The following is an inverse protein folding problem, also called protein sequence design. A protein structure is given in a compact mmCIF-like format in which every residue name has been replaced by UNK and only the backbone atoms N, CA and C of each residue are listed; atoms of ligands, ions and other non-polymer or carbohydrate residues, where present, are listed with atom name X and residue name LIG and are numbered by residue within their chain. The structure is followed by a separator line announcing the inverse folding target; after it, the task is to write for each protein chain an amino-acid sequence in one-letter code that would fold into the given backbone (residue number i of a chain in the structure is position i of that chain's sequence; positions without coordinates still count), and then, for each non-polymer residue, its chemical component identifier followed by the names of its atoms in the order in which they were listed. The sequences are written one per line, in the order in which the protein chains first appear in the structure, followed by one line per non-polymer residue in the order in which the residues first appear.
data_IF_387694018083
#
_entry.id   IF_387694018083
#
_cell.length_a   1.000
_cell.length_b   1.000
_cell.length_c   1.000
_cell.angle_alpha   90.00
_cell.angle_beta   90.00
_cell.angle_gamma   90.00
#
_symmetry.space_group_name_H-M   'P 1'
#
loop_
_entity.id
_entity.type
_entity.pdbx_description
1 polymer ?
#
# COMPACT_ATOMS: atom_id res chain seq x y z
N UNK A 1 -5.68 -14.78 18.49
CA UNK A 1 -7.36 -14.15 18.60
C UNK A 1 -7.71 -13.06 17.58
N UNK A 2 -8.60 -12.42 16.92
CA UNK A 2 -9.05 -11.64 16.26
C UNK A 2 -9.95 -10.43 16.53
N UNK A 3 -10.06 -9.36 16.96
CA UNK A 3 -10.59 -8.35 17.38
C UNK A 3 -10.91 -7.42 16.00
N UNK A 4 -12.59 -7.27 15.76
CA UNK A 4 -12.67 -5.79 15.15
C UNK A 4 -13.61 -4.96 15.79
N UNK A 5 -12.62 -3.80 15.33
CA UNK A 5 -13.77 -2.36 16.00
C UNK A 5 -14.47 -1.35 15.25
N UNK A 6 -15.64 -1.46 15.24
CA UNK A 6 -16.15 -0.53 14.68
C UNK A 6 -16.86 0.65 14.45
N UNK A 7 -16.77 1.55 14.19
CA UNK A 7 -16.84 2.71 14.14
C UNK A 7 -17.36 4.02 13.54
N UNK A 8 -18.10 5.08 13.01
CA UNK A 8 -18.23 5.82 11.96
C UNK A 8 -16.50 6.90 12.24
N UNK A 9 -16.27 7.67 11.14
CA UNK A 9 -15.14 8.93 11.48
C UNK A 9 -15.37 9.57 12.81
N UNK A 10 -13.90 9.67 13.21
CA UNK A 10 -14.21 10.82 14.70
C UNK A 10 -15.00 9.95 16.00
N UNK A 11 -15.04 8.50 15.73
CA UNK A 11 -15.33 7.92 17.22
C UNK A 11 -14.52 7.45 17.59
N UNK A 12 -13.42 8.02 17.93
CA UNK A 12 -12.14 7.42 18.19
C UNK A 12 -11.31 5.97 18.42
N UNK A 13 -11.37 5.24 17.34
CA UNK A 13 -11.03 4.16 16.94
C UNK A 13 -9.43 3.90 17.17
N UNK A 14 -8.85 5.55 16.52
CA UNK A 14 -6.93 5.08 16.78
C UNK A 14 -7.04 5.16 17.92
N UNK A 15 -7.40 5.71 18.99
CA UNK A 15 -7.83 5.95 20.25
C UNK A 15 -7.84 4.88 20.85
N UNK A 16 -8.75 3.98 20.70
CA UNK A 16 -8.85 2.69 21.23
C UNK A 16 -8.25 1.43 21.22
N UNK A 17 -7.70 1.38 20.09
CA UNK A 17 -6.36 0.68 19.41
C UNK A 17 -4.95 1.23 19.98
N UNK A 18 -4.87 2.46 20.55
CA UNK A 18 -3.83 3.07 20.91
C UNK A 18 -3.82 2.86 22.78
N UNK A 19 -5.09 2.72 22.97
CA UNK A 19 -5.70 1.78 24.41
C UNK A 19 -5.15 0.53 24.65
N UNK A 20 -5.33 0.30 23.75
CA UNK A 20 -5.17 -1.56 23.37
C UNK A 20 -3.65 -1.68 23.48
N UNK A 21 -2.85 -0.96 22.59
CA UNK A 21 -1.28 -0.74 22.75
C UNK A 21 -1.00 -0.65 23.79
N UNK A 22 -1.22 0.09 24.64
CA UNK A 22 -0.94 0.07 26.04
C UNK A 22 -1.23 -0.86 27.25
N UNK A 23 -2.30 -1.73 27.50
CA UNK A 23 -2.50 -2.41 27.78
C UNK A 23 -1.52 -4.18 27.24
N UNK A 24 -0.88 -4.26 26.31
CA UNK A 24 -0.63 -5.09 26.08
C UNK A 24 1.55 -4.43 26.53
N UNK A 25 1.78 -3.03 26.69
CA UNK A 25 2.60 -2.98 26.98
C UNK A 25 2.72 -3.19 28.70
N UNK A 26 1.86 -2.77 29.53
CA UNK A 26 1.43 -3.10 30.92
C UNK A 26 2.05 -4.42 30.78
N UNK A 27 1.27 -5.00 29.67
CA UNK A 27 1.50 -7.36 30.24
C UNK A 27 2.80 -7.66 29.53
N UNK A 28 3.87 -6.40 29.62
CA UNK A 28 4.84 -7.10 29.35
C UNK A 28 5.73 -7.16 27.95
N UNK A 29 4.39 -7.06 27.12
CA UNK A 29 4.76 -7.09 25.46
C UNK A 29 5.92 -5.69 25.14
N UNK A 30 6.97 -6.42 24.52
CA UNK A 30 8.15 -5.82 23.83
C UNK A 30 7.42 -4.72 22.62
N UNK A 31 7.23 -3.75 22.63
CA UNK A 31 6.62 -2.52 21.67
C UNK A 31 7.53 -2.66 20.26
N UNK A 32 8.41 -3.38 20.58
CA UNK A 32 9.64 -3.79 19.19
C UNK A 32 8.83 -5.15 18.22
N UNK A 33 7.84 -5.52 19.09
CA UNK A 33 7.01 -6.76 18.45
C UNK A 33 5.56 -6.57 18.62
N UNK A 34 5.09 -5.55 18.38
CA UNK A 34 3.74 -4.65 18.21
C UNK A 34 4.10 -4.16 17.07
N UNK A 35 3.09 -4.57 15.92
CA UNK A 35 2.79 -3.77 14.41
C UNK A 35 1.58 -2.94 14.79
N UNK A 36 2.04 -1.97 14.02
CA UNK A 36 0.70 -0.67 14.06
C UNK A 36 0.69 -0.23 12.40
N UNK A 37 -0.10 -0.83 11.52
CA UNK A 37 -0.32 -0.64 10.16
C UNK A 37 -1.70 0.53 10.25
N UNK A 38 -1.00 1.18 9.09
CA UNK A 38 -2.01 1.97 8.54
C UNK A 38 -2.23 2.65 6.90
N UNK A 39 -3.39 2.88 6.14
CA UNK A 39 -3.32 2.89 5.03
C UNK A 39 -2.19 3.26 4.78
N UNK A 40 -3.02 5.22 5.22
CA UNK A 40 -1.98 6.12 4.78
C UNK A 40 -0.74 6.72 5.50
N UNK A 41 0.32 7.40 4.98
CA UNK A 41 1.28 8.13 5.41
C UNK A 41 0.59 8.81 7.13
N UNK A 42 -0.11 9.66 6.55
CA UNK A 42 -0.75 10.58 7.41
C UNK A 42 -1.52 9.99 8.62
N UNK A 43 -2.37 9.00 8.46
CA UNK A 43 -2.61 7.78 9.10
C UNK A 43 -1.35 7.39 9.98
N UNK A 44 -0.49 6.82 9.63
CA UNK A 44 0.74 5.77 10.50
C UNK A 44 0.87 7.00 11.02
N UNK A 45 1.80 8.25 10.88
CA UNK A 45 2.32 9.34 11.10
C UNK A 45 1.34 9.65 12.38
N UNK A 46 -0.13 10.13 12.53
CA UNK A 46 -0.63 10.77 13.79
C UNK A 46 -0.37 9.53 14.72
N UNK A 47 -0.95 8.12 14.14
CA UNK A 47 -0.39 7.16 15.15
C UNK A 47 1.01 6.89 15.93
N UNK A 48 1.84 7.42 15.13
CA UNK A 48 3.03 7.34 15.70
C UNK A 48 3.39 8.59 16.55
N UNK A 49 2.84 9.62 16.27
CA UNK A 49 3.50 10.88 17.46
C UNK A 49 2.31 10.89 18.31
N UNK A 50 1.03 10.15 18.10
CA UNK A 50 0.15 9.67 19.43
C UNK A 50 0.68 9.01 20.57
N UNK A 51 1.16 7.88 19.87
CA UNK A 51 2.48 6.67 20.50
C UNK A 51 3.62 7.34 20.70
N UNK A 52 3.77 8.48 20.79
CA UNK A 52 5.15 8.91 21.16
C UNK A 52 4.53 9.54 22.63
N UNK A 53 3.47 10.41 22.38
CA UNK A 53 2.75 11.29 23.66
C UNK A 53 2.47 10.27 24.63
N UNK A 54 1.83 8.97 24.41
CA UNK A 54 0.98 8.72 25.79
C UNK A 54 1.98 7.38 26.21
N UNK A 55 2.99 7.06 25.42
CA UNK A 55 3.87 6.23 25.62
C UNK A 55 5.37 6.69 26.16
N UNK A 56 5.54 7.95 26.33
CA UNK A 56 6.67 8.57 26.66
C UNK A 56 7.90 7.87 25.64
N UNK A 57 7.94 7.54 24.48
CA UNK A 57 8.64 6.74 24.20
C UNK A 57 9.03 7.44 22.84
N UNK A 58 10.67 7.39 21.99
CA UNK A 58 10.88 7.80 20.79
C UNK A 58 10.51 7.40 19.42
N UNK A 59 10.10 7.49 18.61
CA UNK A 59 9.81 6.98 17.48
C UNK A 59 10.72 5.98 17.27
N UNK A 60 11.42 6.17 17.31
CA UNK A 60 12.85 5.06 17.29
C UNK A 60 12.86 3.65 17.74
N UNK A 61 11.55 3.71 18.65
CA UNK A 61 11.57 2.41 19.65
C UNK A 61 10.48 1.50 18.91
N UNK A 62 9.41 2.58 18.21
CA UNK A 62 8.15 2.28 17.75
C UNK A 62 8.31 1.95 16.32
N UNK A 63 9.40 1.04 15.87
CA UNK A 63 9.80 1.02 14.62
C UNK A 63 8.70 0.11 13.62
N UNK A 64 7.55 -0.33 14.31
CA UNK A 64 6.49 -0.75 13.12
C UNK A 64 5.09 -0.03 13.27
N UNK A 65 5.31 1.12 13.60
CA UNK A 65 4.24 2.18 13.72
C UNK A 65 4.23 2.61 12.02
N UNK A 66 3.62 2.45 11.13
CA UNK A 66 4.05 2.39 9.65
C UNK A 66 2.83 2.49 8.57
N UNK A 67 2.83 2.11 7.30
CA UNK A 67 2.34 1.45 6.11
C UNK A 67 2.84 0.11 6.10
N UNK A 68 2.28 -0.10 5.44
CA UNK A 68 2.64 -1.65 4.77
C UNK A 68 3.25 -1.59 4.18
N UNK A 69 3.01 -0.77 2.68
CA UNK A 69 4.43 -0.46 1.85
C UNK A 69 5.52 -0.07 2.49
N UNK A 70 5.75 1.23 3.39
CA UNK A 70 6.86 1.13 4.59
C UNK A 70 7.41 0.13 5.14
N UNK A 71 6.84 -0.96 5.49
CA UNK A 71 7.14 -2.25 6.07
C UNK A 71 7.88 -3.28 5.07
N UNK A 72 7.06 -3.06 3.83
CA UNK A 72 7.76 -3.95 3.08
C UNK A 72 8.90 -3.59 2.31
N UNK A 73 9.11 -2.30 1.89
CA UNK A 73 10.24 -1.74 1.33
C UNK A 73 11.46 -1.28 2.07
N UNK A 74 11.08 -1.44 3.59
CA UNK A 74 12.65 -1.71 4.41
C UNK A 74 12.61 -3.09 4.82
N UNK A 75 11.40 -4.56 4.81
CA UNK A 75 12.02 -5.39 4.73
C UNK A 75 12.78 -6.10 4.01
N UNK A 76 12.45 -5.38 2.88
CA UNK A 76 12.95 -6.03 0.99
C UNK A 76 14.27 -5.28 0.93
N UNK A 77 15.00 -4.45 1.71
CA UNK A 77 15.97 -3.33 1.24
C UNK A 77 15.84 -2.87 0.05
N UNK A 78 14.53 -2.69 -0.52
CA UNK A 78 14.47 -1.87 -1.87
C UNK A 78 15.13 -0.53 -1.78
N UNK A 79 15.85 -0.05 -3.20
CA UNK A 79 16.41 1.17 -3.14
C UNK A 79 15.14 1.81 -3.96
N UNK A 80 15.07 3.02 -3.64
CA UNK A 80 13.86 4.03 -4.39
C UNK A 80 14.18 4.71 -5.27
N UNK A 81 15.44 4.20 -5.75
CA UNK A 81 15.56 4.18 -7.28
C UNK A 81 15.48 3.08 -8.12
N UNK A 82 14.90 2.57 -7.49
CA UNK A 82 13.72 1.19 -8.34
C UNK A 82 12.42 1.11 -8.45
N UNK A 83 11.88 2.21 -7.92
CA UNK A 83 10.59 2.58 -7.39
C UNK A 83 10.14 3.57 -9.45
N UNK A 84 8.99 2.54 -9.89
CA UNK A 84 8.38 3.46 -10.70
C UNK A 84 8.25 4.96 -10.42
N UNK A 85 8.48 6.34 -11.23
CA UNK A 85 8.30 7.81 -10.97
C UNK A 85 7.14 7.75 -12.01
N UNK A 86 6.55 9.23 -11.74
CA UNK A 86 6.13 9.51 -12.75
C UNK A 86 6.49 9.99 -14.27
N UNK A 87 7.74 9.96 -14.27
CA UNK A 87 8.73 10.26 -15.37
C UNK A 87 8.42 8.63 -16.29
N UNK A 88 8.95 7.84 -15.08
CA UNK A 88 8.71 6.03 -15.85
C UNK A 88 7.30 5.71 -17.13
N UNK A 89 6.27 6.49 -15.89
CA UNK A 89 4.26 6.18 -16.58
C UNK A 89 4.49 6.91 -17.41
N UNK A 90 5.31 7.87 -17.92
CA UNK A 90 5.09 9.16 -18.64
C UNK A 90 5.68 8.37 -19.85
N UNK A 91 7.31 8.24 -19.96
CA UNK A 91 7.57 7.28 -20.72
C UNK A 91 7.20 6.37 -21.29
N UNK A 92 6.73 5.18 -20.43
CA UNK A 92 5.44 4.13 -20.44
C UNK A 92 4.25 4.79 -21.82
N UNK A 93 3.63 5.74 -21.34
CA UNK A 93 2.47 6.40 -22.23
C UNK A 93 2.90 6.77 -23.34
N UNK A 94 3.91 7.48 -23.88
CA UNK A 94 4.69 7.16 -24.54
C UNK A 94 5.39 6.24 -25.60
N UNK A 95 5.40 5.62 -25.00
CA UNK A 95 5.63 4.33 -26.17
C UNK A 95 4.74 3.65 -26.31
N UNK A 96 4.00 3.62 -25.50
CA UNK A 96 2.72 2.83 -26.12
C UNK A 96 1.75 3.35 -27.07
N UNK A 97 1.64 4.80 -27.23
CA UNK A 97 0.95 5.59 -28.04
C UNK A 97 -0.13 6.59 -27.08
N UNK A 98 -0.09 6.25 -25.62
CA UNK A 98 -1.76 6.61 -24.60
C UNK A 98 -1.17 7.80 -23.94
N UNK A 99 -1.59 8.92 -23.93
CA UNK A 99 -1.36 10.02 -23.02
C UNK A 99 -1.53 9.39 -21.56
N UNK A 100 -0.36 9.48 -20.59
CA UNK A 100 -0.80 9.45 -19.46
C UNK A 100 -0.57 11.18 -18.35
N UNK A 101 -1.78 11.12 -17.46
CA UNK A 101 -1.24 11.98 -17.15
C UNK A 101 -1.41 11.48 -15.82
N UNK A 102 -0.12 12.31 -14.68
CA UNK A 102 -0.44 11.56 -13.36
C UNK A 102 -0.43 12.39 -12.36
N UNK A 103 -1.77 12.47 -11.53
CA UNK A 103 -1.64 13.44 -10.70
C UNK A 103 -1.27 12.74 -9.93
N UNK A 104 -0.01 13.84 -8.55
CA UNK A 104 0.57 12.82 -7.67
C UNK A 104 -0.38 14.05 -6.39
N UNK A 105 -1.05 13.27 -5.66
CA UNK A 105 -1.38 13.17 -4.07
C UNK A 105 -0.22 12.75 -3.26
N UNK A 106 0.37 13.69 -2.58
CA UNK A 106 1.87 13.87 -2.31
C UNK A 106 1.41 12.86 -0.79
N UNK A 107 -0.10 12.84 -0.44
CA UNK A 107 -0.62 12.45 0.87
C UNK A 107 -1.21 11.12 0.85
N UNK A 108 -0.89 10.17 -0.34
CA UNK A 108 -1.25 9.00 -0.63
C UNK A 108 -0.33 8.01 -0.63
N UNK A 109 0.11 7.12 -0.05
CA UNK A 109 1.04 6.22 0.46
C UNK A 109 0.99 5.44 -1.14
N UNK A 110 1.74 5.58 -1.95
CA UNK A 110 2.21 4.38 -3.36
C UNK A 110 0.47 3.90 -4.03
N UNK A 111 -0.19 4.73 -3.93
CA UNK A 111 -1.27 4.35 -4.25
C UNK A 111 -1.07 5.27 -6.34
N UNK A 112 -0.84 4.55 -7.24
CA UNK A 112 -0.46 5.46 -8.34
C UNK A 112 -1.92 5.78 -8.75
N UNK A 113 -2.48 6.70 -8.67
CA UNK A 113 -3.91 7.53 -9.20
C UNK A 113 -3.35 8.61 -10.41
N UNK A 114 -3.81 7.33 -11.49
CA UNK A 114 -3.70 7.85 -12.91
C UNK A 114 -4.90 8.21 -13.61
N UNK A 115 -5.23 9.34 -14.19
CA UNK A 115 -6.60 9.33 -15.33
C UNK A 115 -6.77 8.49 -16.58
N UNK A 116 -5.85 7.46 -16.78
CA UNK A 116 -5.67 6.85 -17.35
C UNK A 116 -6.91 5.68 -17.10
N UNK A 117 -7.76 5.28 -17.83
CA UNK A 117 -8.76 3.84 -17.37
C UNK A 117 -7.98 2.96 -17.30
N UNK A 118 -7.18 2.60 -18.90
CA UNK A 118 -6.45 0.90 -18.33
C UNK A 118 -5.47 0.86 -17.40
N UNK A 119 -4.79 1.59 -16.73
CA UNK A 119 -4.08 2.00 -15.94
C UNK A 119 -4.61 2.14 -14.75
N UNK A 120 -5.70 2.18 -14.83
CA UNK A 120 -6.75 2.10 -13.34
C UNK A 120 -7.09 0.77 -12.80
N UNK A 121 -7.81 0.04 -14.35
CA UNK A 121 -7.92 -1.70 -14.39
C UNK A 121 -7.31 -2.44 -14.36
N UNK A 122 -5.97 -2.13 -14.63
CA UNK A 122 -4.58 -2.72 -14.43
C UNK A 122 -4.29 -3.36 -13.09
N UNK A 123 -4.25 -1.51 -12.67
CA UNK A 123 -4.09 -1.90 -10.55
C UNK A 123 -4.95 -2.56 -10.00
N UNK A 124 -6.27 -2.07 -10.26
CA UNK A 124 -7.57 -3.13 -9.52
C UNK A 124 -7.51 -4.35 -9.80
N UNK A 125 -7.32 -4.90 -11.19
CA UNK A 125 -7.02 -6.54 -11.36
C UNK A 125 -5.73 -6.83 -10.24
N UNK A 126 -4.78 -6.10 -9.95
CA UNK A 126 -3.76 -6.71 -9.66
C UNK A 126 -3.94 -6.53 -8.48
N UNK A 127 -4.70 -5.40 -7.13
CA UNK A 127 -5.01 -5.71 -5.87
C UNK A 127 -6.08 -6.48 -5.58
N UNK A 128 -6.71 -7.29 -6.39
CA UNK A 128 -8.04 -8.25 -6.23
C UNK A 128 -7.31 -9.67 -6.98
N UNK A 129 -5.94 -9.59 -7.10
CA UNK A 129 -5.65 -10.88 -7.54
C UNK A 129 -5.94 -11.63 -8.35
N UNK A 130 -6.51 -10.97 -9.61
CA UNK A 130 -7.32 -11.43 -10.76
C UNK A 130 -6.40 -11.27 -12.07
N UNK A 131 -6.86 -12.45 -13.00
CA UNK A 131 -6.50 -11.35 -14.32
C UNK A 131 -7.16 -10.31 -14.76
N UNK A 132 -6.44 -9.41 -15.54
CA UNK A 132 -6.92 -7.91 -15.95
C UNK A 132 -8.31 -8.16 -16.99
N UNK A 133 -8.26 -9.14 -17.60
CA UNK A 133 -9.13 -9.27 -19.02
C UNK A 133 -10.48 -9.79 -18.17
N UNK A 134 -10.29 -11.02 -16.92
CA UNK A 134 -11.62 -11.28 -16.09
C UNK A 134 -11.83 -10.24 -15.07
N UNK A 135 -11.29 -9.17 -14.84
CA UNK A 135 -12.08 -7.76 -14.20
C UNK A 135 -12.54 -6.29 -15.60
N UNK A 136 -11.91 -6.66 -16.48
CA UNK A 136 -12.94 -6.21 -17.86
C UNK A 136 -13.92 -6.90 -17.88
N UNK A 137 -13.97 -8.22 -17.93
CA UNK A 137 -15.42 -8.73 -18.78
C UNK A 137 -16.74 -8.75 -17.72
N UNK A 138 -16.42 -8.60 -16.30
CA UNK A 138 -17.15 -8.23 -15.06
C UNK A 138 -17.88 -6.83 -14.99
N UNK A 139 -17.08 -6.15 -15.88
CA UNK A 139 -16.89 -4.63 -15.81
C UNK A 139 -17.88 -3.82 -16.89
N UNK A 140 -18.17 -4.53 -17.93
CA UNK A 140 -18.02 -3.98 -19.56
C UNK A 140 -19.29 -3.04 -19.74
N UNK A 141 -19.83 -2.89 -18.62
CA UNK A 141 -21.05 -1.73 -18.74
C UNK A 141 -20.31 -0.16 -18.29
N UNK A 142 -19.97 0.63 -18.73
CA UNK A 142 -19.63 1.92 -18.65
C UNK A 142 -18.11 1.71 -18.98
N UNK A 143 -16.97 1.39 -19.22
CA UNK A 143 -15.64 1.64 -19.88
C UNK A 143 -15.71 1.40 -21.25
N UNK A 144 -15.04 2.63 -21.48
CA UNK A 144 -14.62 3.56 -22.78
C UNK A 144 -13.24 3.06 -23.36
N UNK A 145 -12.96 1.92 -23.06
CA UNK A 145 -11.66 1.11 -23.42
C UNK A 145 -11.46 -0.17 -24.11
N UNK A 146 -10.72 -0.29 -25.02
CA UNK A 146 -10.61 -1.37 -26.25
C UNK A 146 -9.95 -3.12 -24.82
N UNK A 147 -10.64 -3.83 -25.14
CA UNK A 147 -10.31 -5.22 -24.27
C UNK A 147 -8.95 -5.59 -24.44
N UNK A 148 -8.55 -5.88 -25.87
CA UNK A 148 -7.38 -5.82 -26.78
C UNK A 148 -6.04 -5.10 -26.63
N UNK A 149 -6.51 -3.85 -26.42
CA UNK A 149 -5.74 -2.86 -25.88
C UNK A 149 -5.59 -3.15 -24.36
N UNK A 150 -5.79 -3.33 -23.42
CA UNK A 150 -5.52 -2.91 -22.58
C UNK A 150 -5.11 -3.96 -21.68
N UNK A 151 -5.02 -5.76 -22.39
CA UNK A 151 -4.63 -7.16 -22.35
C UNK A 151 -2.86 -6.16 -22.57
N UNK A 152 -2.47 -5.90 -24.26
CA UNK A 152 -1.41 -5.46 -24.21
C UNK A 152 -1.01 -4.34 -23.25
N UNK A 153 -1.02 -3.72 -23.13
CA UNK A 153 -0.96 -2.52 -21.89
C UNK A 153 -0.69 -2.94 -21.05
N UNK A 154 -1.12 -3.89 -20.30
CA UNK A 154 -0.81 -4.75 -19.16
C UNK A 154 0.30 -5.67 -19.16
N UNK A 155 0.67 -6.36 -20.39
CA UNK A 155 2.27 -7.16 -20.58
C UNK A 155 3.07 -6.19 -20.94
N UNK A 156 2.82 -4.95 -21.51
CA UNK A 156 4.11 -4.16 -22.16
C UNK A 156 4.44 -3.46 -20.78
N UNK A 157 3.14 -2.94 -20.09
CA UNK A 157 3.69 -2.26 -18.58
C UNK A 157 4.52 -3.40 -17.64
N UNK A 158 4.49 -4.47 -17.32
CA UNK A 158 5.42 -5.32 -17.06
C UNK A 158 6.19 -5.75 -17.46
N UNK A 159 6.61 -5.94 -18.88
CA UNK A 159 7.59 -5.89 -19.76
C UNK A 159 8.70 -4.98 -19.69
N UNK A 160 8.25 -3.15 -19.77
CA UNK A 160 9.06 -2.15 -19.46
C UNK A 160 9.15 -2.18 -18.15
N UNK A 161 8.53 -2.34 -17.03
CA UNK A 161 9.05 -2.88 -15.42
C UNK A 161 10.40 -3.61 -15.04
N UNK A 162 10.22 -4.74 -16.31
CA UNK A 162 11.32 -5.71 -15.91
C UNK A 162 12.45 -5.60 -16.88
N UNK A 163 12.51 -4.71 -17.67
CA UNK A 163 13.31 -4.12 -18.96
C UNK A 163 14.30 -3.22 -17.87
N UNK A 164 13.52 -2.22 -17.32
CA UNK A 164 14.43 -1.20 -16.48
C UNK A 164 14.84 -1.61 -14.92
N UNK A 165 14.39 -2.65 -14.75
CA UNK A 165 14.39 -2.98 -13.13
C UNK A 165 13.74 -2.61 -12.25
N UNK A 166 12.76 -2.39 -12.46
CA UNK A 166 11.69 -1.16 -11.75
C UNK A 166 10.71 -1.60 -11.28
N UNK A 167 10.30 -1.63 -10.08
CA UNK A 167 8.77 -1.85 -9.43
C UNK A 167 7.98 -1.14 -9.38
N UNK A 168 6.56 -0.96 -9.40
CA UNK A 168 5.75 -0.89 -8.60
C UNK A 168 4.91 -0.50 -7.29
N UNK A 169 4.05 0.16 -6.95
CA UNK A 169 3.81 -0.54 -5.35
C UNK A 169 3.29 -1.89 -5.32
N UNK A 170 2.57 -2.19 -6.25
CA UNK A 170 2.02 -3.62 -6.43
C UNK A 170 2.72 -5.14 -6.26
N UNK A 171 4.11 -4.43 -7.15
CA UNK A 171 4.90 -5.56 -7.14
C UNK A 171 6.07 -5.60 -6.17
N UNK A 172 6.09 -4.42 -5.27
CA UNK A 172 6.53 -4.28 -3.92
C UNK A 172 6.02 -5.54 -2.96
N UNK A 173 4.74 -4.93 -2.71
CA UNK A 173 3.87 -5.64 -2.27
C UNK A 173 3.72 -7.04 -2.29
N UNK A 174 3.64 -7.71 -3.84
CA UNK A 174 3.90 -9.08 -4.37
C UNK A 174 5.01 -9.82 -3.83
N UNK A 175 6.10 -9.17 -3.79
CA UNK A 175 7.29 -9.69 -3.37
C UNK A 175 7.12 -9.81 -2.31
N UNK A 176 7.13 -8.52 -1.00
CA UNK A 176 6.93 -8.87 0.12
C UNK A 176 6.26 -10.31 0.66
N UNK A 177 5.17 -10.59 0.20
CA UNK A 177 4.16 -11.53 0.25
C UNK A 177 5.08 -12.76 -0.06
N UNK A 178 5.44 -13.03 -1.25
CA UNK A 178 6.34 -14.23 -1.99
C UNK A 178 7.65 -14.12 -0.99
N UNK A 179 8.67 -13.51 -0.45
CA UNK A 179 9.55 -13.77 -0.24
C UNK A 179 9.30 -14.57 1.12
N UNK A 180 7.78 -14.42 2.02
CA UNK A 180 7.55 -14.37 3.05
C UNK A 180 8.59 -13.87 4.07
N UNK A 181 9.35 -12.82 4.24
CA UNK A 181 10.36 -12.20 4.92
C UNK A 181 9.57 -11.40 6.18
N UNK A 182 8.34 -11.32 6.32
CA UNK A 182 7.64 -10.74 7.36
C UNK A 182 8.68 -10.59 9.20
N UNK A 183 9.04 -9.84 9.52
CA UNK A 183 8.98 -9.57 10.97
C UNK A 183 7.93 -10.59 11.95
N UNK A 184 8.69 -10.82 13.04
CA UNK A 184 8.05 -11.69 13.71
C UNK A 184 7.29 -10.71 14.82
N UNK A 185 5.87 -10.49 15.04
CA UNK A 185 5.11 -9.93 15.87
C UNK A 185 3.94 -10.92 16.87
N UNK A 186 3.98 -10.30 18.37
CA UNK A 186 3.04 -10.44 19.38
C UNK A 186 1.51 -10.33 18.96
N UNK A 187 1.37 -8.83 18.50
CA UNK A 187 0.28 -8.45 18.36
C UNK A 187 0.39 -7.45 16.97
N UNK A 188 -0.41 -7.01 16.02
CA UNK A 188 -0.88 -6.51 15.14
C UNK A 188 -2.33 -5.63 15.68
N UNK A 189 -1.92 -4.83 15.55
CA UNK A 189 -3.31 -3.27 14.95
C UNK A 189 -2.97 -3.16 13.41
N UNK A 190 -4.35 -2.81 13.06
CA UNK A 190 -4.74 -2.58 10.95
C UNK A 190 -5.61 -1.42 11.65
N UNK A 191 -5.49 -0.02 11.72
CA UNK A 191 -6.20 1.37 11.74
C UNK A 191 -6.55 1.31 9.92
N UNK A 192 -7.98 1.86 9.80
CA UNK A 192 -9.15 1.94 8.96
C UNK A 192 -8.36 0.23 7.38
N UNK A 193 -8.44 -0.70 7.95
CA UNK A 193 -9.08 -1.46 7.58
C UNK A 193 -9.64 -1.81 6.24
N UNK A 194 -10.84 -0.89 6.15
CA UNK A 194 -11.66 -1.12 4.93
C UNK A 194 -10.98 -0.83 3.87
N UNK A 195 -9.77 0.30 4.18
CA UNK A 195 -9.28 0.99 2.89
C UNK A 195 -7.99 -0.31 2.52
N UNK A 196 -7.57 -1.04 3.48
CA UNK A 196 -6.77 -1.82 2.27
C UNK A 196 -7.05 -3.19 1.85
#
# INVERSE_FOLDING_TARGET
MKTIILGPPGTGKTTTLLDLVDDFLRSGTDIKRIGYFSFTKKAAWEATYRAEEKFMIDQKEIPFFRTLHSLAFRTLGINKEKMMKHSDYRDFGLKCGIPIKTAWNSDEDGVFNSDNEYLRIINKARVLEMPVLDLYDRNQHGLDIERDLLYLLDQELNRYKKEKGLLDYNDLLEDFIKQDVSPSFDVLFIDEAQDL
#
